data_IF_095837899315
#
_entry.id   IF_095837899315
#
_cell.length_a   1.000
_cell.length_b   1.000
_cell.length_c   1.000
_cell.angle_alpha   90.00
_cell.angle_beta   90.00
_cell.angle_gamma   90.00
#
_symmetry.space_group_name_H-M   'P 1'
#
loop_
_entity.id
_entity.type
_entity.pdbx_description
1 polymer ?
#
# COMPACT_ATOMS: atom_id res chain seq x y z
N UNK A 1 6.74 22.99 8.78
CA UNK A 1 7.58 21.80 8.94
C UNK A 1 6.54 20.80 8.53
N UNK A 2 7.20 20.31 7.54
CA UNK A 2 6.18 18.80 6.98
C UNK A 2 6.55 17.72 8.16
N UNK A 3 6.13 17.31 8.63
CA UNK A 3 6.09 15.75 9.42
C UNK A 3 5.92 14.67 8.81
N UNK A 4 6.83 13.92 8.90
CA UNK A 4 6.62 12.43 8.17
C UNK A 4 6.71 11.27 9.16
N UNK A 5 5.99 10.11 9.50
CA UNK A 5 5.69 9.05 9.98
C UNK A 5 5.61 7.99 9.20
N UNK A 6 6.05 6.80 9.37
CA UNK A 6 6.66 5.43 8.46
C UNK A 6 5.95 4.38 9.55
N UNK A 7 4.77 3.70 9.32
CA UNK A 7 4.55 2.73 9.99
C UNK A 7 4.22 1.47 9.06
N UNK A 8 4.54 0.42 10.06
CA UNK A 8 4.53 -0.97 9.41
C UNK A 8 2.52 -1.73 9.48
N UNK A 9 1.61 -1.31 8.64
CA UNK A 9 0.32 -0.91 8.93
C UNK A 9 0.17 -2.35 9.64
N UNK A 10 -0.70 -2.03 10.41
CA UNK A 10 -1.61 -3.44 11.35
C UNK A 10 -3.07 -3.58 10.42
N UNK A 11 -3.05 -4.36 9.83
CA UNK A 11 -4.33 -4.76 9.15
C UNK A 11 -5.62 -4.66 9.62
N UNK A 12 -5.84 -5.17 11.01
CA UNK A 12 -6.67 -5.57 12.15
C UNK A 12 -7.07 -3.95 12.72
N UNK A 13 -6.25 -2.58 12.07
CA UNK A 13 -6.43 -1.21 12.88
C UNK A 13 -7.56 -0.64 11.84
N UNK A 14 -8.79 -0.20 11.67
CA UNK A 14 -9.59 0.47 11.06
C UNK A 14 -9.24 1.59 10.52
N UNK A 15 -8.45 2.44 10.90
CA UNK A 15 -8.11 3.87 10.26
C UNK A 15 -6.59 3.24 9.12
N UNK A 16 -6.13 2.33 9.94
CA UNK A 16 -4.65 2.27 9.23
C UNK A 16 -5.12 1.66 7.75
N UNK A 17 -6.57 0.44 8.33
CA UNK A 17 -7.34 -0.02 6.97
C UNK A 17 -7.29 0.66 5.78
N UNK A 18 -8.17 1.72 6.66
CA UNK A 18 -8.93 2.40 5.92
C UNK A 18 -8.35 3.56 4.64
N UNK A 19 -6.78 3.39 5.59
CA UNK A 19 -6.24 4.53 4.93
C UNK A 19 -5.18 3.88 3.32
N UNK A 20 -5.17 2.41 3.33
CA UNK A 20 -4.47 1.16 2.76
C UNK A 20 -5.43 1.48 1.43
N UNK A 21 -6.69 0.81 1.52
CA UNK A 21 -7.80 0.46 0.53
C UNK A 21 -7.34 1.97 -0.06
N UNK A 22 -7.95 3.49 0.73
CA UNK A 22 -8.17 4.25 -0.02
C UNK A 22 -7.19 4.75 -1.34
N UNK A 23 -5.81 4.37 -0.56
CA UNK A 23 -4.64 4.84 -1.48
C UNK A 23 -4.54 3.91 -2.52
N UNK A 24 -4.95 2.60 -2.59
CA UNK A 24 -4.78 1.54 -3.41
C UNK A 24 -5.97 1.62 -4.45
N UNK A 25 -7.18 2.20 -3.52
CA UNK A 25 -8.07 2.24 -4.66
C UNK A 25 -7.71 3.57 -5.38
N UNK A 26 -6.86 4.69 -5.11
CA UNK A 26 -6.44 5.99 -5.61
C UNK A 26 -5.60 5.06 -6.91
N UNK A 27 -4.48 4.54 -6.79
CA UNK A 27 -3.66 4.10 -7.63
C UNK A 27 -4.33 3.18 -8.43
N UNK A 28 -6.12 2.45 -8.20
CA UNK A 28 -6.34 1.03 -9.38
C UNK A 28 -6.85 2.54 -10.14
N UNK A 29 -7.48 3.74 -9.82
CA UNK A 29 -8.42 4.23 -10.70
C UNK A 29 -7.21 5.15 -11.75
N UNK A 30 -6.13 5.29 -11.26
CA UNK A 30 -5.00 5.69 -12.64
C UNK A 30 -5.41 4.82 -13.41
N UNK A 31 -4.79 6.04 -14.31
CA UNK A 31 -4.57 4.76 -15.84
C UNK A 31 -3.49 4.16 -15.83
N UNK A 32 -2.43 4.31 -15.05
CA UNK A 32 -1.14 3.35 -14.93
C UNK A 32 -1.41 2.50 -14.15
N UNK A 33 -3.05 2.49 -12.73
CA UNK A 33 -2.55 1.41 -11.94
C UNK A 33 -4.18 0.64 -12.67
N UNK A 34 -4.73 0.79 -13.90
CA UNK A 34 -5.73 -0.04 -14.63
C UNK A 34 -6.65 0.53 -15.11
N UNK A 35 -7.25 1.95 -13.96
CA UNK A 35 -8.26 2.70 -14.98
C UNK A 35 -9.71 2.72 -14.27
N UNK A 36 -9.29 1.73 -13.47
CA UNK A 36 -11.01 1.43 -12.76
C UNK A 36 -10.23 1.28 -11.00
N UNK A 37 -11.94 1.40 -10.12
CA UNK A 37 -11.66 1.39 -9.12
C UNK A 37 -11.78 -0.09 -8.63
N UNK A 38 -11.20 -0.38 -7.57
CA UNK A 38 -10.87 -2.12 -6.66
C UNK A 38 -12.83 -2.26 -6.50
N UNK A 39 -12.83 -3.58 -7.13
CA UNK A 39 -14.09 -3.85 -6.87
C UNK A 39 -14.31 -4.21 -5.83
N UNK A 40 -16.19 -3.79 -5.36
CA UNK A 40 -16.04 -4.11 -3.86
C UNK A 40 -16.12 -5.11 -3.01
N UNK A 41 -15.90 -6.62 -3.72
CA UNK A 41 -15.94 -7.73 -3.32
C UNK A 41 -14.75 -7.47 -2.86
N UNK A 42 -13.52 -7.30 -3.31
CA UNK A 42 -11.74 -6.70 -3.06
C UNK A 42 -11.88 -5.76 -1.73
N UNK A 43 -12.45 -5.23 -1.98
CA UNK A 43 -12.42 -3.62 -0.83
C UNK A 43 -13.08 -4.35 0.77
N UNK A 44 -14.26 -5.14 0.39
CA UNK A 44 -14.71 -5.81 1.74
C UNK A 44 -13.75 -7.02 2.21
N UNK A 45 -12.49 -7.43 1.08
CA UNK A 45 -12.18 -8.87 1.67
C UNK A 45 -10.54 -8.58 2.17
N UNK A 46 -9.92 -7.22 1.23
CA UNK A 46 -8.17 -7.60 1.21
C UNK A 46 -7.80 -7.39 2.48
N UNK A 47 -7.85 -6.64 3.59
CA UNK A 47 -7.60 -6.49 4.37
C UNK A 47 -7.43 -7.92 5.31
N UNK A 48 -8.46 -8.65 5.66
CA UNK A 48 -8.64 -9.81 5.61
C UNK A 48 -7.46 -10.82 5.75
N UNK A 49 -7.71 -10.86 4.21
CA UNK A 49 -6.98 -11.44 3.55
C UNK A 49 -5.72 -11.55 3.58
N UNK A 50 -4.75 -10.15 3.59
CA UNK A 50 -3.36 -10.12 3.95
C UNK A 50 -3.27 -9.98 5.48
N UNK A 51 -4.49 -10.20 6.49
CA UNK A 51 -4.22 -10.08 7.42
C UNK A 51 -3.77 -11.87 8.23
N UNK A 52 -4.06 -12.44 7.60
CA UNK A 52 -4.03 -14.19 7.30
C UNK A 52 -2.56 -14.30 6.80
N UNK A 53 -1.86 -13.84 5.66
CA UNK A 53 -0.61 -14.25 5.29
C UNK A 53 0.49 -13.72 6.03
N UNK A 54 1.52 -14.67 6.42
CA UNK A 54 2.26 -14.13 7.49
C UNK A 54 3.55 -13.29 6.47
N UNK A 55 3.57 -13.73 5.15
CA UNK A 55 4.64 -13.07 4.51
C UNK A 55 4.08 -11.96 4.01
N UNK A 56 3.24 -11.47 4.43
CA UNK A 56 2.77 -9.99 3.70
C UNK A 56 2.61 -8.93 4.55
N UNK A 57 3.40 -7.94 4.48
CA UNK A 57 3.38 -6.63 5.45
C UNK A 57 3.27 -5.46 4.44
N UNK A 58 2.37 -4.11 4.83
CA UNK A 58 2.26 -3.13 4.20
C UNK A 58 3.44 -1.82 5.54
N UNK A 59 3.92 -1.39 4.57
CA UNK A 59 4.28 0.29 4.77
C UNK A 59 3.27 1.30 4.77
N UNK A 60 3.19 2.36 5.30
CA UNK A 60 2.27 3.25 5.16
C UNK A 60 3.39 4.46 5.52
N UNK A 61 3.19 5.29 4.37
CA UNK A 61 3.45 6.57 4.94
C UNK A 61 2.88 7.92 5.07
N UNK A 62 2.74 8.84 6.10
CA UNK A 62 1.99 10.01 6.44
C UNK A 62 3.13 11.00 6.93
N UNK A 63 2.02 12.30 5.60
CA UNK A 63 2.77 13.46 6.38
C UNK A 63 1.47 14.52 6.71
N UNK A 64 2.17 15.14 7.92
CA UNK A 64 1.10 15.41 8.62
C UNK A 64 -0.16 15.13 9.22
N UNK A 65 0.10 13.81 9.64
CA UNK A 65 -0.60 12.72 9.83
C UNK A 65 -2.00 12.26 8.99
N UNK A 66 -1.66 12.64 7.92
CA UNK A 66 -2.62 12.52 6.36
C UNK A 66 -1.93 11.52 5.62
N UNK A 67 -2.73 10.72 5.20
CA UNK A 67 -1.95 9.11 4.41
C UNK A 67 -1.30 9.91 2.94
N UNK A 68 -0.35 9.21 2.64
CA UNK A 68 0.53 10.21 1.94
C UNK A 68 1.12 9.07 0.40
N UNK A 69 0.80 7.88 1.15
CA UNK A 69 2.26 6.46 0.39
C UNK A 69 2.08 5.26 0.53
N UNK A 70 1.81 4.18 0.16
CA UNK A 70 1.68 2.99 0.63
C UNK A 70 3.17 2.01 -0.23
N UNK A 71 3.18 0.86 0.09
CA UNK A 71 4.12 -0.14 -0.20
C UNK A 71 3.79 -1.65 0.43
N UNK A 72 3.31 -1.80 -0.47
CA UNK A 72 2.74 -3.58 -0.54
C UNK A 72 3.91 -4.76 -0.57
N UNK A 73 4.36 -5.47 0.50
CA UNK A 73 5.40 -6.10 0.47
C UNK A 73 4.96 -7.20 0.11
N UNK A 74 5.42 -8.38 -0.32
CA UNK A 74 5.90 -9.68 0.64
C UNK A 74 7.27 -11.01 0.31
N UNK A 75 7.10 -11.25 1.65
CA UNK A 75 8.72 -11.74 2.37
C UNK A 75 8.58 -12.86 0.94
N UNK A 76 10.04 -13.16 0.60
CA UNK A 76 10.35 -14.10 -0.74
C UNK A 76 11.29 -14.94 -0.44
N UNK A 77 11.94 -15.60 -1.24
CA UNK A 77 13.16 -16.39 -0.70
C UNK A 77 14.02 -16.60 -2.38
N UNK A 78 14.83 -16.20 -1.98
CA UNK A 78 15.91 -16.56 -3.29
C UNK A 78 16.94 -17.29 -3.28
N UNK A 79 16.25 -18.26 -3.59
CA UNK A 79 16.90 -20.31 -3.67
C UNK A 79 18.41 -20.03 -4.60
N UNK A 80 19.05 -19.30 -5.29
CA UNK A 80 20.35 -19.21 -5.69
C UNK A 80 21.20 -18.29 -4.17
N UNK A 81 20.74 -17.11 -3.80
CA UNK A 81 21.37 -17.00 -2.43
C UNK A 81 21.12 -17.41 -1.27
N UNK A 82 20.08 -18.60 -1.09
CA UNK A 82 19.55 -19.12 -0.29
C UNK A 82 19.56 -18.43 1.02
N UNK A 83 18.43 -17.33 0.02
CA UNK A 83 18.54 -16.05 1.67
C UNK A 83 17.04 -15.52 1.12
N UNK A 84 16.30 -15.01 2.26
CA UNK A 84 15.23 -14.36 2.19
C UNK A 84 15.01 -12.87 1.59
N UNK A 85 14.24 -12.38 1.06
CA UNK A 85 13.85 -11.20 -0.05
C UNK A 85 12.86 -10.54 0.30
N UNK A 86 12.49 -9.53 -0.19
CA UNK A 86 11.60 -8.80 -0.64
C UNK A 86 11.16 -8.06 -2.08
N UNK A 87 9.83 -9.20 -2.11
CA UNK A 87 9.29 -8.82 -2.95
C UNK A 87 8.26 -7.30 -2.92
N UNK A 88 8.86 -6.25 -3.83
CA UNK A 88 7.81 -4.81 -3.22
C UNK A 88 6.54 -4.95 -4.79
N UNK A 89 5.53 -5.22 -4.30
CA UNK A 89 4.21 -5.27 -5.19
C UNK A 89 3.99 -4.45 -5.44
N UNK A 90 3.60 -3.55 -5.12
CA UNK A 90 2.81 -2.13 -4.82
C UNK A 90 3.28 -0.63 -4.30
N UNK A 91 3.70 0.12 -5.02
CA UNK A 91 4.09 1.57 -4.57
C UNK A 91 3.56 2.75 -5.17
N UNK A 92 2.88 3.44 -4.19
CA UNK A 92 1.64 4.49 -4.35
C UNK A 92 2.23 5.45 -3.39
N UNK A 93 2.18 6.93 -4.04
CA UNK A 93 2.49 8.33 -3.56
C UNK A 93 1.41 8.89 -4.29
N UNK A 94 0.49 9.60 -2.64
CA UNK A 94 -0.41 10.21 -3.05
C UNK A 94 -0.12 11.83 -4.29
N UNK A 95 -1.45 11.69 -5.09
CA UNK A 95 -1.41 13.26 -5.81
C UNK A 95 -1.02 14.69 -4.71
N UNK A 96 -2.25 14.16 -3.72
CA UNK A 96 -2.13 15.51 -2.93
C UNK A 96 -0.67 15.59 -2.04
N UNK A 97 0.25 14.91 -1.96
CA UNK A 97 1.43 15.63 -1.93
C UNK A 97 2.47 15.88 -3.15
N UNK A 98 2.22 15.89 -4.20
CA UNK A 98 2.83 16.49 -5.21
C UNK A 98 1.39 17.43 -6.50
N UNK A 99 1.02 18.09 -5.98
CA UNK A 99 -0.30 18.79 -6.37
C UNK A 99 -1.11 17.72 -7.06
N UNK A 100 -1.45 18.21 -8.30
CA UNK A 100 -2.08 17.60 -9.28
C UNK A 100 -1.29 16.25 -9.74
N UNK A 101 -0.31 15.44 -9.54
CA UNK A 101 0.67 14.51 -10.32
C UNK A 101 0.27 13.52 -8.86
N UNK A 102 0.56 12.35 -9.75
CA UNK A 102 0.15 11.09 -8.83
C UNK A 102 1.08 10.39 -9.41
N UNK A 103 1.98 9.62 -8.17
CA UNK A 103 2.89 8.68 -9.19
C UNK A 103 3.29 7.22 -8.53
N UNK A 104 2.97 6.39 -9.37
CA UNK A 104 2.64 5.16 -8.92
C UNK A 104 3.38 3.94 -9.93
N UNK A 105 4.41 3.00 -9.05
CA UNK A 105 5.42 2.27 -9.27
C UNK A 105 4.69 1.21 -8.67
N UNK A 106 4.41 0.36 -9.76
CA UNK A 106 3.60 -0.82 -9.63
C UNK A 106 4.71 -2.48 -9.70
#
# INVERSE_FOLDING_TARGET
MMSIEIVIADYQNPAQGNDLLMLLDGYAQDPMGGGEALPPAVKASLLAELARLPHAFTVLAYVDNKPAGLINCFLGFSTFAAKPLVNIHDVVVSASLWGSDQYYIG
#
